data_IF_569832582127
#
_entry.id   IF_569832582127
#
_cell.length_a   1.000
_cell.length_b   1.000
_cell.length_c   1.000
_cell.angle_alpha   90.00
_cell.angle_beta   90.00
_cell.angle_gamma   90.00
#
_symmetry.space_group_name_H-M   'P 1'
#
loop_
_entity.id
_entity.type
_entity.pdbx_description
1 polymer ?
#
# COMPACT_ATOMS: atom_id res chain seq x y z
N UNK A 1 22.06 39.02 7.68
CA UNK A 1 22.35 37.63 7.87
C UNK A 1 21.35 37.44 9.40
N UNK A 2 21.59 37.70 10.69
CA UNK A 2 20.56 37.53 11.82
C UNK A 2 19.09 37.58 11.91
N UNK A 3 18.84 38.78 11.16
CA UNK A 3 17.19 39.12 11.01
C UNK A 3 16.62 38.78 10.22
N UNK A 4 16.89 37.83 9.16
CA UNK A 4 16.26 36.76 7.85
C UNK A 4 15.98 35.44 8.62
N UNK A 5 17.19 34.81 9.68
CA UNK A 5 17.26 33.93 10.39
C UNK A 5 15.82 33.40 11.35
N UNK A 6 16.24 34.75 12.39
CA UNK A 6 14.68 34.98 13.17
C UNK A 6 13.44 34.73 12.68
N UNK A 7 12.95 36.00 12.00
CA UNK A 7 11.89 36.13 11.22
C UNK A 7 11.29 34.61 10.18
N UNK A 8 12.26 33.55 9.52
CA UNK A 8 12.23 32.39 9.21
C UNK A 8 11.91 31.53 10.40
N UNK A 9 12.39 31.32 11.40
CA UNK A 9 11.87 30.62 13.13
C UNK A 9 11.06 31.16 13.52
N UNK A 10 10.24 33.21 13.43
CA UNK A 10 8.85 33.08 14.04
C UNK A 10 7.81 33.16 12.94
N UNK A 11 8.13 32.55 11.55
CA UNK A 11 7.08 32.02 10.62
C UNK A 11 7.35 30.43 10.87
N UNK A 12 8.06 30.11 10.98
CA UNK A 12 7.68 28.26 11.20
C UNK A 12 6.83 28.36 13.12
N UNK A 13 7.50 28.64 13.50
CA UNK A 13 6.77 28.53 14.78
C UNK A 13 5.11 29.36 14.71
N UNK A 14 4.85 30.08 14.33
CA UNK A 14 3.77 30.36 14.04
C UNK A 14 3.00 29.67 13.30
N UNK A 15 3.25 29.15 11.71
CA UNK A 15 2.82 27.87 11.20
C UNK A 15 2.41 27.12 12.03
N UNK A 16 3.44 26.56 13.28
CA UNK A 16 3.16 25.44 13.95
C UNK A 16 2.12 25.67 15.04
N UNK A 17 2.43 26.89 15.17
CA UNK A 17 0.51 27.36 16.75
C UNK A 17 -0.33 27.03 15.72
N UNK A 18 -0.81 27.79 14.52
CA UNK A 18 -1.71 27.91 13.56
C UNK A 18 -2.61 26.48 13.16
N UNK A 19 -1.14 25.43 12.99
CA UNK A 19 -1.52 24.20 12.59
C UNK A 19 -1.76 23.04 13.88
N UNK A 20 -1.03 23.55 15.11
CA UNK A 20 -1.70 22.83 16.18
C UNK A 20 -3.26 23.10 16.98
N UNK A 21 -3.63 24.47 16.38
CA UNK A 21 -4.90 24.76 16.87
C UNK A 21 -6.08 24.00 16.00
N UNK A 22 -5.65 23.69 14.62
CA UNK A 22 -6.52 23.49 13.57
C UNK A 22 -6.58 22.12 13.52
N UNK A 23 -5.72 21.36 14.14
CA UNK A 23 -5.50 19.39 14.16
C UNK A 23 -5.70 18.70 15.33
N UNK A 24 -5.79 19.44 16.32
CA UNK A 24 -6.59 18.95 17.94
C UNK A 24 -6.40 20.09 19.04
N UNK A 25 -7.81 20.67 19.56
CA UNK A 25 -7.51 21.68 20.52
C UNK A 25 -6.53 20.50 21.48
N UNK A 26 -5.47 21.10 22.04
CA UNK A 26 -4.77 19.90 22.88
C UNK A 26 -5.70 19.83 24.62
N UNK A 27 -7.55 19.76 24.60
CA UNK A 27 -8.10 19.05 25.21
C UNK A 27 -8.95 18.04 24.88
N UNK A 28 -8.91 17.91 23.73
CA UNK A 28 -9.91 16.74 23.33
C UNK A 28 -9.94 15.88 23.87
N UNK A 29 -11.34 15.45 24.42
CA UNK A 29 -11.87 14.09 25.61
C UNK A 29 -11.29 13.16 24.49
N UNK A 30 -11.42 11.59 25.34
CA UNK A 30 -11.42 10.49 24.35
C UNK A 30 -12.26 10.20 23.12
N UNK A 31 -13.54 11.19 23.99
CA UNK A 31 -14.58 10.83 23.24
C UNK A 31 -14.66 11.43 21.59
N UNK A 32 -14.47 13.00 22.03
CA UNK A 32 -13.57 13.59 20.92
C UNK A 32 -12.77 13.18 20.04
N UNK A 33 -11.76 12.43 19.97
CA UNK A 33 -10.51 11.65 19.74
C UNK A 33 -11.39 10.77 18.48
N UNK A 34 -11.97 9.80 19.14
CA UNK A 34 -12.89 8.77 18.60
C UNK A 34 -13.60 9.07 17.17
N UNK A 35 -14.02 10.18 17.57
CA UNK A 35 -15.03 10.93 16.28
C UNK A 35 -14.48 11.56 15.39
N UNK A 36 -13.38 12.40 15.57
CA UNK A 36 -12.51 12.48 14.82
C UNK A 36 -11.40 11.39 13.89
N UNK A 37 -11.14 10.58 14.82
CA UNK A 37 -10.48 9.07 13.87
C UNK A 37 -12.02 8.52 12.91
N UNK A 38 -13.29 8.46 13.61
CA UNK A 38 -14.04 8.17 12.66
C UNK A 38 -14.48 9.10 11.20
N UNK A 39 -14.40 10.18 11.68
CA UNK A 39 -14.49 11.14 10.35
C UNK A 39 -13.24 10.99 9.80
N UNK A 40 -12.36 10.83 9.98
CA UNK A 40 -10.99 10.63 8.78
C UNK A 40 -11.36 9.30 8.21
N UNK A 41 -11.52 8.46 9.00
CA UNK A 41 -11.49 7.37 7.81
C UNK A 41 -12.46 7.02 7.33
N UNK A 42 -13.61 7.53 7.66
CA UNK A 42 -14.82 7.44 6.52
C UNK A 42 -14.67 8.35 5.24
N UNK A 43 -14.15 9.87 5.46
CA UNK A 43 -13.61 10.45 4.35
C UNK A 43 -12.51 9.83 3.65
N UNK A 44 -11.44 9.20 3.89
CA UNK A 44 -10.50 8.72 3.69
C UNK A 44 -10.92 7.44 2.48
N UNK A 45 -11.68 6.84 2.95
CA UNK A 45 -11.69 5.94 2.75
C UNK A 45 -13.35 5.73 1.75
N UNK A 46 -14.13 6.60 1.85
CA UNK A 46 -15.53 7.03 1.30
C UNK A 46 -15.32 7.81 0.04
N UNK A 47 -14.61 8.75 -0.43
CA UNK A 47 -13.87 9.42 -0.88
C UNK A 47 -13.25 8.86 -2.33
N UNK A 48 -12.59 7.72 -2.91
CA UNK A 48 -12.40 7.03 -3.89
C UNK A 48 -13.57 6.79 -4.85
N UNK A 49 -14.58 7.11 -4.92
CA UNK A 49 -15.42 7.05 -6.16
C UNK A 49 -15.38 8.57 -6.51
N UNK A 50 -15.00 9.57 -5.59
CA UNK A 50 -14.78 10.60 -6.52
C UNK A 50 -13.27 10.80 -7.08
N UNK A 51 -12.20 9.90 -6.91
CA UNK A 51 -10.95 9.88 -7.29
C UNK A 51 -9.84 10.26 -5.92
N UNK A 52 -10.58 10.88 -5.30
CA UNK A 52 -9.97 11.26 -3.93
C UNK A 52 -8.92 10.04 -3.33
N UNK A 53 -8.40 10.45 -2.04
CA UNK A 53 -7.60 9.49 -1.41
C UNK A 53 -6.60 8.41 -2.02
N UNK A 54 -7.24 7.01 -1.57
CA UNK A 54 -6.25 5.87 -1.85
C UNK A 54 -6.95 5.53 -3.18
N UNK A 55 -8.05 6.38 -3.88
CA UNK A 55 -8.35 6.14 -5.07
C UNK A 55 -7.35 6.92 -5.60
N UNK A 56 -6.40 7.64 -5.21
CA UNK A 56 -5.56 8.71 -5.98
C UNK A 56 -4.24 8.32 -5.46
N UNK A 57 -3.82 6.99 -5.14
CA UNK A 57 -2.69 6.88 -4.93
C UNK A 57 -1.89 6.00 -5.87
N UNK A 58 -0.45 6.25 -6.40
CA UNK A 58 0.00 5.99 -7.60
C UNK A 58 1.26 5.37 -7.08
N UNK A 59 2.11 4.45 -8.03
CA UNK A 59 3.52 4.42 -8.38
C UNK A 59 3.65 3.90 -9.49
N UNK A 60 4.56 5.21 -9.63
CA UNK A 60 5.42 5.32 -11.05
C UNK A 60 4.05 5.60 -12.00
N UNK A 61 3.39 6.14 -12.23
CA UNK A 61 2.36 6.58 -12.87
C UNK A 61 1.36 5.05 -13.02
N UNK A 62 1.47 3.94 -12.28
CA UNK A 62 0.28 2.78 -12.31
C UNK A 62 -0.34 3.48 -10.83
N UNK A 63 -1.87 2.93 -11.10
CA UNK A 63 -2.87 2.86 -9.84
C UNK A 63 -2.77 2.38 -8.77
N UNK A 64 -2.17 2.82 -7.59
CA UNK A 64 -2.23 1.52 -6.73
C UNK A 64 -3.85 1.80 -5.47
N UNK A 65 -4.38 0.58 -5.72
CA UNK A 65 -5.57 1.09 -4.91
C UNK A 65 -4.82 0.39 -3.46
N UNK A 66 -4.08 1.17 -2.69
CA UNK A 66 -4.05 1.18 -0.80
C UNK A 66 -3.50 2.38 -0.43
N UNK A 67 -3.65 2.51 1.05
CA UNK A 67 -3.13 3.31 0.97
C UNK A 67 -1.80 4.03 1.24
N UNK A 68 -1.01 4.82 0.68
CA UNK A 68 -0.01 5.17 0.93
C UNK A 68 0.77 5.00 2.50
N UNK A 69 0.62 4.78 3.14
CA UNK A 69 1.06 4.15 4.58
C UNK A 69 0.72 2.51 4.81
N UNK A 70 0.43 2.10 3.82
CA UNK A 70 0.27 0.57 3.33
C UNK A 70 1.15 0.18 2.82
N UNK A 71 1.74 0.99 2.26
CA UNK A 71 2.94 0.79 0.76
C UNK A 71 3.77 1.19 2.09
N UNK A 72 3.97 2.08 2.65
CA UNK A 72 5.19 1.63 3.83
C UNK A 72 5.02 0.71 5.03
N UNK A 73 4.20 0.21 5.35
CA UNK A 73 4.67 -0.67 6.05
C UNK A 73 5.48 -2.12 5.18
N UNK A 74 4.70 -2.37 4.17
CA UNK A 74 4.99 -3.05 2.89
C UNK A 74 6.23 -3.05 3.07
N UNK A 75 6.92 -1.90 2.27
CA UNK A 75 8.17 -1.75 2.60
C UNK A 75 9.48 -2.31 3.67
N UNK A 76 8.87 -2.04 4.92
CA UNK A 76 9.31 -2.38 6.67
C UNK A 76 9.46 -3.79 6.48
N UNK A 77 8.25 -4.39 6.00
CA UNK A 77 7.96 -6.05 6.13
C UNK A 77 8.79 -6.53 5.01
N UNK A 78 9.10 -6.12 3.97
CA UNK A 78 10.16 -6.77 2.96
C UNK A 78 11.32 -6.44 3.25
N UNK A 79 11.71 -5.30 4.02
CA UNK A 79 13.30 -5.34 4.81
C UNK A 79 13.45 -5.96 5.25
N UNK A 80 12.89 -6.26 6.52
CA UNK A 80 13.16 -6.97 7.49
C UNK A 80 12.81 -8.60 7.08
N UNK A 81 11.89 -8.79 6.30
CA UNK A 81 11.72 -10.28 6.28
C UNK A 81 12.43 -11.02 5.01
N UNK A 82 12.42 -10.63 4.39
CA UNK A 82 13.35 -11.19 2.77
C UNK A 82 12.70 -11.84 2.36
N UNK A 83 11.43 -12.07 2.26
CA UNK A 83 11.15 -13.34 1.28
C UNK A 83 11.51 -13.16 -0.04
N UNK A 84 11.45 -14.84 -0.02
CA UNK A 84 12.06 -15.19 -1.93
C UNK A 84 11.12 -15.20 -2.51
N UNK A 85 9.70 -15.31 -1.92
CA UNK A 85 8.41 -15.43 -3.28
C UNK A 85 7.37 -13.90 -2.02
N UNK A 86 6.81 -12.96 -2.82
CA UNK A 86 5.77 -12.76 -2.35
C UNK A 86 4.62 -13.30 -3.24
N UNK A 87 3.47 -12.96 -2.57
CA UNK A 87 1.93 -13.68 -3.23
C UNK A 87 1.17 -12.80 -2.87
N UNK A 88 0.93 -12.29 -4.16
CA UNK A 88 -0.35 -10.99 -4.13
C UNK A 88 -1.49 -11.69 -4.39
N UNK A 89 -2.76 -12.29 -3.79
CA UNK A 89 -3.89 -12.27 -4.35
C UNK A 89 -4.84 -10.86 -4.84
N UNK A 90 -5.23 -10.59 -5.81
CA UNK A 90 -6.03 -9.02 -6.40
C UNK A 90 -4.74 -8.50 -7.01
N UNK A 91 -4.69 -8.52 -7.81
CA UNK A 91 -3.51 -7.57 -9.40
C UNK A 91 -4.54 -6.06 -8.99
N UNK A 92 -5.42 -6.18 -9.52
CA UNK A 92 -6.07 -4.63 -10.58
C UNK A 92 -5.29 -4.34 -11.10
N UNK A 93 -4.57 -2.90 -11.28
CA UNK A 93 -3.66 -2.30 -12.34
C UNK A 93 -2.24 -2.51 -11.86
N UNK A 94 -1.64 -3.60 -11.34
CA UNK A 94 -0.88 -4.00 -10.59
C UNK A 94 0.08 -2.84 -9.84
N UNK A 95 -0.04 -1.98 -9.75
CA UNK A 95 0.84 -1.04 -8.95
C UNK A 95 1.05 -1.34 -7.79
N UNK A 96 0.35 -1.94 -6.90
CA UNK A 96 1.27 -2.72 -5.89
C UNK A 96 2.26 -3.67 -6.12
N UNK A 97 2.18 -4.43 -6.96
CA UNK A 97 3.06 -5.83 -7.38
C UNK A 97 4.43 -4.84 -7.74
N UNK A 98 4.06 -3.65 -8.53
CA UNK A 98 5.05 -3.08 -9.14
C UNK A 98 5.67 -2.19 -8.41
N UNK A 99 5.17 -1.79 -6.86
CA UNK A 99 5.99 -1.18 -5.76
C UNK A 99 6.71 -2.17 -5.06
N UNK A 100 6.00 -3.36 -4.99
CA UNK A 100 7.03 -4.07 -3.87
C UNK A 100 8.58 -4.84 -5.38
N UNK A 101 8.46 -5.00 -6.55
CA UNK A 101 8.92 -5.22 -7.31
C UNK A 101 10.29 -4.56 -7.19
N UNK A 102 9.88 -3.08 -7.02
CA UNK A 102 11.23 -2.32 -6.99
C UNK A 102 11.59 -2.53 -5.45
N UNK A 103 10.94 -2.29 -4.24
CA UNK A 103 11.53 -2.62 -3.20
C UNK A 103 12.49 -3.70 -3.06
N UNK A 104 11.77 -5.14 -4.08
CA UNK A 104 12.69 -6.23 -3.85
C UNK A 104 13.80 -6.24 -4.57
N UNK A 105 14.30 -5.40 -5.33
CA UNK A 105 15.52 -4.66 -6.47
C UNK A 105 16.42 -3.73 -5.48
N UNK A 106 15.73 -2.90 -4.63
CA UNK A 106 16.79 -2.82 -3.35
C UNK A 106 16.98 -2.97 -2.25
N UNK A 107 16.56 -3.98 -1.86
CA UNK A 107 17.00 -5.23 -1.28
C UNK A 107 17.78 -6.52 -1.84
N UNK A 108 17.97 -6.28 -2.90
CA UNK A 108 18.47 -7.71 -3.45
C UNK A 108 17.75 -8.75 -3.55
N UNK A 109 16.64 -8.66 -3.05
CA UNK A 109 15.62 -10.36 -3.34
C UNK A 109 14.32 -10.17 -3.05
N UNK A 110 14.32 -11.38 -3.87
CA UNK A 110 12.05 -11.27 -3.46
C UNK A 110 11.46 -12.01 -5.17
N UNK A 111 10.70 -12.28 -5.19
CA UNK A 111 10.11 -11.85 -7.00
C UNK A 111 8.45 -12.22 -6.47
N UNK A 112 7.85 -11.42 -6.74
CA UNK A 112 6.19 -11.56 -7.08
C UNK A 112 5.49 -12.15 -7.76
N UNK A 113 4.48 -12.85 -7.43
CA UNK A 113 3.44 -14.03 -7.99
C UNK A 113 1.81 -13.02 -7.42
N UNK A 114 1.77 -12.44 -8.54
CA UNK A 114 0.13 -11.51 -8.09
C UNK A 114 -0.76 -12.00 -9.12
N UNK A 115 -1.76 -12.51 -8.59
CA UNK A 115 -3.12 -13.33 -9.11
C UNK A 115 -4.45 -12.45 -9.48
N UNK A 116 -5.26 -11.90 -10.44
CA UNK A 116 -6.25 -12.20 -10.63
C UNK A 116 -7.29 -12.62 -11.70
N UNK A 117 -8.41 -12.04 -11.65
CA UNK A 117 -9.49 -13.44 -11.97
C UNK A 117 -9.62 -12.53 -13.39
N UNK A 118 -9.12 -11.30 -13.55
CA UNK A 118 -9.08 -9.72 -14.96
C UNK A 118 -7.88 -10.12 -15.18
N UNK A 119 -7.76 -10.10 -16.45
CA UNK A 119 -6.64 -9.28 -17.35
C UNK A 119 -6.25 -7.69 -17.38
N UNK A 120 -5.05 -7.59 -17.22
CA UNK A 120 -5.06 -6.40 -16.99
C UNK A 120 -4.08 -5.98 -18.57
N UNK A 121 -4.41 -4.78 -19.61
CA UNK A 121 -3.46 -4.91 -20.59
C UNK A 121 -2.32 -3.91 -20.33
N UNK A 122 -2.51 -3.16 -18.98
CA UNK A 122 -1.57 -1.66 -19.02
C UNK A 122 -0.53 -2.49 -18.08
N UNK A 123 -0.35 -3.60 -17.04
CA UNK A 123 -0.08 -3.93 -16.14
C UNK A 123 1.66 -3.69 -16.10
N UNK A 124 2.30 -3.14 -14.96
CA UNK A 124 3.42 -3.01 -15.37
C UNK A 124 4.50 -4.36 -15.81
N UNK A 125 5.34 -4.37 -16.77
CA UNK A 125 6.63 -5.19 -16.46
C UNK A 125 7.48 -4.94 -15.82
N UNK A 126 7.84 -6.40 -15.30
CA UNK A 126 9.24 -6.23 -14.18
C UNK A 126 9.60 -7.98 -13.95
N UNK A 127 10.41 -7.78 -14.37
CA UNK A 127 11.44 -9.14 -13.92
C UNK A 127 11.48 -10.03 -12.97
N UNK A 128 10.77 -9.33 -11.90
CA UNK A 128 10.43 -10.23 -10.85
C UNK A 128 8.88 -10.31 -10.71
N UNK A 129 8.27 -9.85 -11.35
CA UNK A 129 6.66 -10.18 -11.13
C UNK A 129 5.58 -11.37 -12.51
N UNK A 130 5.70 -12.01 -12.00
CA UNK A 130 4.25 -13.06 -12.30
C UNK A 130 3.21 -12.86 -12.42
N UNK A 131 2.50 -12.97 -13.61
CA UNK A 131 1.11 -12.46 -13.49
C UNK A 131 0.38 -13.48 -13.76
N UNK A 132 -1.01 -13.82 -12.99
CA UNK A 132 -1.95 -15.13 -12.63
C UNK A 132 -2.82 -14.85 -13.16
N UNK A 133 -3.89 -15.64 -14.29
CA UNK A 133 -5.02 -15.05 -14.58
C UNK A 133 -5.93 -15.98 -14.61
N UNK A 134 -6.57 -16.14 -13.50
CA UNK A 134 -7.66 -16.83 -12.90
C UNK A 134 -7.65 -16.28 -11.19
N UNK A 135 -8.87 -17.65 -10.70
CA UNK A 135 -9.27 -16.91 -9.18
C UNK A 135 -8.34 -17.79 -8.27
N UNK A 136 -8.06 -16.83 -7.53
CA UNK A 136 -6.56 -17.36 -6.29
C UNK A 136 -7.29 -18.69 -5.66
N UNK A 137 -8.67 -18.86 -5.35
CA UNK A 137 -9.16 -19.75 -4.85
C UNK A 137 -9.25 -21.41 -5.86
N UNK A 138 -9.21 -21.45 -6.41
CA UNK A 138 -9.12 -21.91 -8.00
C UNK A 138 -8.01 -23.31 -8.08
N UNK A 139 -8.20 -24.80 -7.62
CA UNK A 139 -7.36 -25.39 -7.39
C UNK A 139 -5.83 -25.36 -8.52
N UNK A 140 -6.24 -24.85 -10.34
CA UNK A 140 -5.23 -25.15 -11.25
C UNK A 140 -4.09 -23.74 -10.56
N UNK A 141 -5.09 -22.41 -10.23
CA UNK A 141 -3.92 -21.68 -9.61
C UNK A 141 -3.12 -21.66 -8.35
N UNK A 142 -4.00 -22.37 -7.80
CA UNK A 142 -3.51 -22.55 -6.19
C UNK A 142 -2.08 -23.92 -6.49
N UNK A 143 -2.13 -25.14 -7.66
CA UNK A 143 -1.11 -25.92 -8.10
C UNK A 143 0.25 -24.93 -9.02
N UNK A 144 -0.22 -24.08 -9.17
CA UNK A 144 0.71 -23.24 -10.23
C UNK A 144 1.54 -22.24 -9.44
N UNK A 145 0.50 -21.38 -8.09
CA UNK A 145 2.01 -20.92 -6.76
C UNK A 145 2.33 -21.92 -6.24
N UNK A 146 1.96 -23.08 -5.72
CA UNK A 146 2.58 -24.01 -5.33
C UNK A 146 3.77 -23.67 -5.97
N UNK A 147 3.81 -24.43 -7.32
CA UNK A 147 4.82 -24.75 -7.90
C UNK A 147 6.29 -23.88 -8.28
N UNK A 148 5.59 -22.33 -8.11
CA UNK A 148 6.32 -21.49 -8.30
C UNK A 148 7.01 -21.13 -6.83
N UNK A 149 6.19 -21.67 -5.55
CA UNK A 149 7.11 -21.72 -3.83
C UNK A 149 8.15 -22.70 -3.84
N UNK A 150 7.68 -23.77 -4.59
CA UNK A 150 9.00 -24.59 -4.66
C UNK A 150 10.51 -23.72 -4.37
N UNK A 151 10.67 -24.36 -3.04
CA UNK A 151 12.22 -23.94 -3.03
C UNK A 151 12.09 -22.69 -2.38
N UNK A 152 11.39 -21.88 -2.13
CA UNK A 152 11.39 -20.95 -1.29
C UNK A 152 11.38 -20.94 0.21
N UNK A 153 12.26 -20.63 0.82
CA UNK A 153 13.01 -20.68 2.04
C UNK A 153 11.28 -19.70 2.81
N UNK A 154 11.43 -18.54 2.38
CA UNK A 154 10.19 -17.40 3.17
C UNK A 154 9.57 -16.97 1.95
N UNK A 155 7.82 -17.29 2.75
CA UNK A 155 7.26 -16.53 1.28
C UNK A 155 6.19 -16.03 1.89
N UNK A 156 5.79 -14.89 1.70
CA UNK A 156 5.28 -13.61 2.23
C UNK A 156 3.63 -13.87 1.24
N UNK A 157 2.69 -14.03 2.06
CA UNK A 157 1.51 -13.71 1.28
C UNK A 157 0.12 -13.06 1.57
N UNK A 158 -0.24 -11.77 0.58
CA UNK A 158 -1.07 -10.79 0.88
C UNK A 158 -2.34 -11.03 0.08
N UNK A 159 -3.29 -11.23 1.06
CA UNK A 159 -4.35 -12.17 0.77
C UNK A 159 -5.26 -10.45 0.48
N UNK A 160 -5.61 -10.03 -0.79
CA UNK A 160 -5.93 -8.49 -0.99
C UNK A 160 -7.12 -8.43 -2.13
N UNK A 161 -7.84 -10.17 -2.12
CA UNK A 161 -8.74 -10.41 -3.38
C UNK A 161 -10.26 -9.53 -3.40
N UNK A 162 -11.16 -10.79 -3.40
CA UNK A 162 -12.68 -10.15 -2.93
C UNK A 162 -12.80 -10.23 -1.39
N UNK A 163 -13.01 -9.20 -0.97
CA UNK A 163 -12.90 -9.01 1.27
C UNK A 163 -14.04 -9.64 1.66
N UNK A 164 -14.80 -10.96 0.62
CA UNK A 164 -15.95 -11.48 1.08
C UNK A 164 -15.41 -12.84 1.60
N UNK A 165 -16.09 -13.19 2.77
CA UNK A 165 -15.95 -14.06 3.69
C UNK A 165 -15.12 -15.48 2.78
N UNK A 166 -16.11 -15.72 1.90
CA UNK A 166 -16.03 -16.96 1.29
C UNK A 166 -14.89 -17.20 0.14
N UNK A 167 -14.10 -16.21 0.10
CA UNK A 167 -13.27 -15.77 -0.97
C UNK A 167 -11.42 -15.23 -0.29
N UNK A 168 -11.71 -14.91 1.35
CA UNK A 168 -10.75 -15.04 1.65
C UNK A 168 -9.77 -16.15 2.58
#
# INVERSE_FOLDING_TARGET
>A
MKTEVLARLRRKVRLRTRVRNFLAPDDADDRSKVRIIDAFHRLYYDEKPKGGTWGATFWMGTPVQKCPLDLWIYQEIIDGLRPDLIIETGTADGGSAHFMANICDLVGKGRIVTIDILAGERRPAHPRITYLLGSSTSPSIADRVRGLARGAGTVLVILDSDHSKNHV
#
